data_IF_286021360317
#
_entry.id   IF_286021360317
#
_cell.length_a   1.000
_cell.length_b   1.000
_cell.length_c   1.000
_cell.angle_alpha   90.00
_cell.angle_beta   90.00
_cell.angle_gamma   90.00
#
_symmetry.space_group_name_H-M   'P 1'
#
loop_
_entity.id
_entity.type
_entity.pdbx_description
1 polymer ?
#
# COMPACT_ATOMS: atom_id res chain seq x y z
N UNK A 1 13.07 9.06 14.93
CA UNK A 1 12.33 10.38 15.13
C UNK A 1 13.20 11.48 15.76
N UNK A 2 14.33 11.13 16.70
CA UNK A 2 15.04 12.14 16.82
C UNK A 2 16.24 12.37 16.23
N UNK A 3 17.06 11.20 15.23
CA UNK A 3 17.66 11.50 14.72
C UNK A 3 17.59 11.43 13.27
N UNK A 4 16.31 11.18 13.06
CA UNK A 4 15.96 11.89 11.39
C UNK A 4 15.42 13.39 11.19
N UNK A 5 14.57 13.53 12.03
CA UNK A 5 14.22 15.25 12.45
C UNK A 5 15.34 16.39 12.01
N UNK A 6 16.83 16.68 12.31
CA UNK A 6 17.29 17.83 11.90
C UNK A 6 18.15 17.60 10.17
N UNK A 7 18.30 16.26 9.99
CA UNK A 7 18.56 16.25 8.16
C UNK A 7 17.45 16.76 7.61
N UNK A 8 16.13 16.37 8.07
CA UNK A 8 14.77 16.49 6.89
C UNK A 8 14.77 18.49 7.42
N UNK A 9 14.84 18.75 8.43
CA UNK A 9 14.43 19.83 8.49
C UNK A 9 15.04 21.10 7.86
N UNK A 10 16.26 20.54 7.91
CA UNK A 10 17.72 21.38 7.48
C UNK A 10 18.19 21.65 5.66
N UNK A 11 17.19 20.58 5.18
CA UNK A 11 18.20 20.25 3.76
C UNK A 11 16.73 20.15 2.88
N UNK A 12 15.96 20.25 3.29
CA UNK A 12 14.69 19.76 1.76
C UNK A 12 14.61 18.70 1.87
N UNK A 13 13.59 18.45 0.37
CA UNK A 13 13.09 17.65 0.01
C UNK A 13 13.96 17.00 -0.86
N UNK A 14 15.22 17.21 -1.31
CA UNK A 14 16.39 16.67 -1.98
C UNK A 14 16.92 15.87 -1.11
N UNK A 15 17.33 16.29 0.54
CA UNK A 15 17.97 15.86 1.27
C UNK A 15 17.32 14.30 2.27
N UNK A 16 15.66 13.91 2.00
CA UNK A 16 15.27 12.83 1.59
C UNK A 16 15.16 12.21 0.55
N UNK A 17 15.19 12.88 -0.95
CA UNK A 17 15.42 11.27 -1.94
C UNK A 17 16.62 10.98 -2.47
N UNK A 18 17.78 11.72 -1.78
CA UNK A 18 19.35 10.71 -1.86
C UNK A 18 19.46 9.61 -1.36
N UNK A 19 19.10 9.56 0.40
CA UNK A 19 19.26 8.53 1.47
C UNK A 19 18.09 7.31 0.39
N UNK A 20 16.65 7.56 0.01
CA UNK A 20 15.93 6.83 -0.75
C UNK A 20 16.45 6.14 -1.58
N UNK A 21 17.14 6.33 -2.52
CA UNK A 21 17.29 6.34 -3.73
C UNK A 21 18.94 4.94 -3.08
N UNK A 22 19.94 5.36 -2.45
CA UNK A 22 20.74 4.24 -1.98
C UNK A 22 20.16 3.28 -1.15
N UNK A 23 19.04 3.58 -0.63
CA UNK A 23 18.10 2.25 -0.31
C UNK A 23 17.21 1.55 -0.96
N UNK A 24 16.74 1.95 -1.87
CA UNK A 24 16.08 1.56 -3.12
C UNK A 24 17.38 0.29 -3.86
N UNK A 25 18.66 1.40 -3.89
CA UNK A 25 19.31 0.34 -4.63
C UNK A 25 20.09 -0.98 -3.50
N UNK A 26 20.27 -0.81 -2.64
CA UNK A 26 20.25 -1.67 -1.44
C UNK A 26 19.69 -2.98 -1.57
N UNK A 27 18.09 -2.76 -1.15
CA UNK A 27 16.90 -3.60 -1.67
C UNK A 27 16.95 -4.42 -2.86
N UNK A 28 17.14 -3.76 -3.77
CA UNK A 28 17.43 -4.04 -5.07
C UNK A 28 18.79 -5.46 -5.44
N UNK A 29 20.17 -4.87 -4.68
CA UNK A 29 20.76 -5.97 -4.52
C UNK A 29 20.67 -7.40 -3.73
N UNK A 30 20.55 -6.92 -2.32
CA UNK A 30 19.81 -7.53 -1.38
C UNK A 30 19.20 -8.81 -1.71
N UNK A 31 18.14 -8.18 -2.57
CA UNK A 31 17.04 -9.07 -3.24
C UNK A 31 17.61 -10.00 -3.41
N UNK A 32 18.30 -9.87 -4.50
CA UNK A 32 18.79 -10.50 -5.86
C UNK A 32 19.85 -11.36 -5.20
N UNK A 33 20.64 -11.05 -4.63
CA UNK A 33 21.93 -11.30 -3.43
C UNK A 33 21.13 -12.79 -3.30
N UNK A 34 19.95 -12.82 -2.12
CA UNK A 34 19.04 -13.83 -1.20
C UNK A 34 18.13 -14.60 -2.05
N UNK A 35 17.99 -13.94 -3.59
CA UNK A 35 17.31 -15.23 -4.39
C UNK A 35 18.46 -15.89 -5.14
N UNK A 36 19.52 -15.47 -5.46
CA UNK A 36 20.55 -16.29 -5.55
C UNK A 36 20.95 -17.26 -5.01
N UNK A 37 21.30 -16.91 -3.73
CA UNK A 37 21.55 -17.62 -2.61
C UNK A 37 20.74 -18.58 -2.24
N UNK A 38 19.97 -18.92 -1.51
CA UNK A 38 18.78 -19.36 -1.64
C UNK A 38 17.90 -20.61 -2.87
N UNK A 39 18.27 -19.79 -4.26
CA UNK A 39 18.31 -20.78 -5.47
C UNK A 39 19.40 -22.18 -5.31
N UNK A 40 20.77 -21.49 -5.01
CA UNK A 40 21.87 -22.19 -4.72
C UNK A 40 21.86 -23.20 -4.15
N UNK A 41 20.81 -22.91 -2.87
CA UNK A 41 20.80 -23.91 -1.49
C UNK A 41 19.96 -24.64 -1.82
N UNK A 42 18.78 -24.55 -2.60
CA UNK A 42 17.78 -25.23 -2.85
C UNK A 42 17.84 -26.22 -3.95
N UNK A 43 19.14 -25.83 -4.72
CA UNK A 43 19.56 -26.80 -6.08
C UNK A 43 18.78 -26.43 -7.92
N UNK A 44 18.69 -24.90 -7.37
CA UNK A 44 17.88 -24.02 -8.74
C UNK A 44 16.81 -24.18 -8.61
N UNK A 45 15.87 -23.54 -9.70
CA UNK A 45 14.64 -23.40 -9.93
C UNK A 45 13.22 -23.98 -9.90
N UNK A 46 14.34 -25.51 -10.76
CA UNK A 46 13.41 -26.69 -11.08
C UNK A 46 12.84 -27.66 -10.01
N UNK A 47 14.12 -27.48 -8.95
CA UNK A 47 14.07 -28.22 -7.56
C UNK A 47 13.15 -27.79 -6.56
N UNK A 48 13.46 -26.32 -6.57
CA UNK A 48 11.95 -25.56 -5.93
C UNK A 48 11.00 -25.28 -6.19
N UNK A 49 10.62 -25.19 -7.53
CA UNK A 49 8.99 -25.51 -7.89
C UNK A 49 8.66 -27.08 -7.21
N UNK A 50 9.49 -27.79 -8.17
CA UNK A 50 8.87 -29.48 -7.57
C UNK A 50 8.94 -29.19 -6.05
N UNK A 51 9.63 -28.76 -4.85
CA UNK A 51 9.59 -28.53 -3.62
C UNK A 51 8.35 -27.65 -3.78
N UNK A 52 8.08 -27.02 -3.77
CA UNK A 52 6.57 -26.11 -4.01
C UNK A 52 5.15 -27.19 -4.06
N UNK A 53 5.31 -27.80 -5.49
CA UNK A 53 4.43 -28.64 -5.72
C UNK A 53 4.03 -29.91 -4.89
N UNK A 54 4.86 -30.51 -4.11
CA UNK A 54 5.30 -31.15 -2.79
C UNK A 54 4.50 -30.86 -1.65
N UNK A 55 4.73 -29.39 -1.31
CA UNK A 55 3.86 -28.77 0.03
C UNK A 55 2.90 -28.40 -0.65
N UNK A 56 2.43 -28.34 -1.70
CA UNK A 56 0.85 -27.99 -2.26
C UNK A 56 0.32 -29.73 -1.87
N UNK A 57 -0.37 -29.56 -0.62
CA UNK A 57 -0.91 -31.17 -0.16
C UNK A 57 -2.48 -30.82 -0.92
N UNK A 58 -3.30 -31.60 -0.51
CA UNK A 58 -4.59 -32.19 -2.15
C UNK A 58 -5.55 -30.98 -1.63
N UNK A 59 -5.57 -30.03 -0.89
CA UNK A 59 -6.38 -28.98 -0.81
C UNK A 59 -5.75 -27.66 -0.39
N UNK A 60 -4.43 -27.50 -1.39
CA UNK A 60 -3.47 -25.98 -1.48
C UNK A 60 -3.51 -25.68 -2.67
N UNK A 61 -3.67 -24.29 -2.60
CA UNK A 61 -3.91 -23.45 -3.45
C UNK A 61 -2.51 -23.60 -4.17
N UNK A 62 -2.21 -23.17 -5.44
CA UNK A 62 -0.90 -23.32 -5.93
C UNK A 62 0.19 -21.72 -5.35
N UNK A 63 0.96 -21.68 -4.82
CA UNK A 63 1.85 -20.88 -4.35
C UNK A 63 2.12 -20.02 -5.09
N UNK A 64 2.58 -20.41 -6.34
CA UNK A 64 3.45 -19.85 -7.53
C UNK A 64 1.91 -18.99 -8.31
N UNK A 65 1.20 -19.19 -8.37
CA UNK A 65 0.03 -18.93 -8.76
C UNK A 65 0.04 -17.54 -8.83
N UNK A 66 -0.31 -16.46 -8.74
CA UNK A 66 -0.65 -15.03 -9.15
C UNK A 66 -2.00 -15.03 -8.92
N UNK A 67 -3.06 -15.81 -9.76
CA UNK A 67 -4.26 -15.41 -9.79
C UNK A 67 -4.67 -16.41 -9.20
N UNK A 68 -5.78 -16.32 -7.95
CA UNK A 68 -6.15 -17.20 -7.33
C UNK A 68 -8.09 -17.79 -7.52
N UNK A 69 -8.35 -18.61 -7.31
CA UNK A 69 -9.52 -19.32 -8.27
C UNK A 69 -10.36 -18.65 -7.13
N UNK A 70 -12.01 -17.59 -7.41
CA UNK A 70 -13.21 -16.97 -6.95
C UNK A 70 -13.42 -17.18 -5.52
N UNK A 71 -13.26 -18.57 -5.22
CA UNK A 71 -13.29 -19.01 -3.60
C UNK A 71 -11.92 -19.01 -2.68
N UNK A 72 -11.66 -18.72 -3.09
CA UNK A 72 -9.78 -18.34 -2.44
C UNK A 72 -9.69 -17.53 -1.38
N UNK A 73 -9.62 -18.07 0.17
CA UNK A 73 -9.93 -17.59 1.12
C UNK A 73 -9.08 -15.60 1.57
N UNK A 74 -8.37 -16.10 0.82
CA UNK A 74 -7.22 -14.25 0.93
C UNK A 74 -7.43 -13.73 -0.32
N UNK A 75 -7.05 -14.19 -1.82
CA UNK A 75 -6.47 -13.52 -2.72
C UNK A 75 -7.58 -13.60 -4.05
N UNK A 76 -8.82 -14.01 -3.83
CA UNK A 76 -10.02 -14.11 -4.67
C UNK A 76 -9.18 -13.41 -6.14
N UNK A 77 -9.02 -13.92 -7.51
CA UNK A 77 -8.75 -13.27 -8.72
C UNK A 77 -9.51 -12.06 -8.63
N UNK A 78 -11.17 -12.34 -8.78
CA UNK A 78 -12.02 -11.23 -8.80
C UNK A 78 -11.72 -9.63 -7.98
N UNK A 79 -10.98 -10.32 -6.91
CA UNK A 79 -11.13 -9.57 -5.25
C UNK A 79 -9.57 -8.79 -6.15
N UNK A 80 -8.86 -9.36 -6.36
CA UNK A 80 -8.11 -9.23 -6.78
C UNK A 80 -7.51 -7.74 -7.84
N UNK A 81 -8.27 -8.16 -8.78
CA UNK A 81 -8.89 -7.18 -10.42
C UNK A 81 -9.66 -6.02 -9.84
N UNK A 82 -10.21 -6.21 -8.60
CA UNK A 82 -11.51 -5.28 -8.75
C UNK A 82 -11.09 -4.33 -7.52
N UNK A 83 -10.45 -5.37 -6.14
CA UNK A 83 -10.14 -4.25 -5.24
C UNK A 83 -8.68 -3.62 -4.94
N UNK A 84 -7.54 -4.51 -5.31
CA UNK A 84 -6.31 -4.25 -5.53
C UNK A 84 -5.85 -2.90 -6.64
N UNK A 85 -7.41 -2.57 -8.09
CA UNK A 85 -7.11 -1.58 -8.64
C UNK A 85 -7.47 -0.43 -8.03
N UNK A 86 -8.69 -0.25 -6.93
CA UNK A 86 -9.12 0.65 -5.92
C UNK A 86 -7.97 0.77 -5.06
N UNK A 87 -7.14 0.01 -4.64
CA UNK A 87 -6.31 0.25 -3.61
C UNK A 87 -4.82 1.08 -4.04
N UNK A 88 -4.24 0.57 -5.52
CA UNK A 88 -3.53 1.44 -6.66
C UNK A 88 -3.90 2.77 -6.80
N UNK A 89 -5.42 3.30 -6.77
CA UNK A 89 -5.63 3.98 -6.95
C UNK A 89 -5.74 4.91 -5.98
N UNK A 90 -6.02 4.54 -4.75
CA UNK A 90 -5.70 5.32 -3.34
C UNK A 90 -4.21 5.57 -3.51
N UNK A 91 -3.36 4.44 -3.33
CA UNK A 91 -2.33 4.91 -3.26
C UNK A 91 -1.36 5.90 -4.04
N UNK A 92 -1.68 5.93 -5.39
CA UNK A 92 -1.14 6.73 -6.15
C UNK A 92 -2.46 8.64 -5.94
N UNK A 93 -3.14 7.96 -5.89
CA UNK A 93 -3.52 9.74 -5.82
C UNK A 93 -3.99 10.49 -4.41
N UNK A 94 -3.85 9.45 -3.85
CA UNK A 94 -4.04 10.09 -1.98
C UNK A 94 -2.72 9.80 -1.59
N UNK A 95 -1.64 9.11 -1.53
CA UNK A 95 -0.42 9.16 -0.86
C UNK A 95 0.01 10.22 -0.79
N UNK A 96 0.12 11.59 -0.08
CA UNK A 96 0.78 12.36 0.21
C UNK A 96 2.56 12.30 -0.34
N UNK A 97 2.90 11.51 -0.15
CA UNK A 97 4.42 11.17 -0.33
C UNK A 97 4.15 10.78 -2.12
N UNK A 98 3.51 10.44 -2.88
CA UNK A 98 3.61 10.23 -4.11
C UNK A 98 3.34 11.49 -4.81
N UNK A 99 2.12 12.16 -4.25
CA UNK A 99 1.91 13.53 -4.52
C UNK A 99 3.22 15.00 -4.61
N UNK A 100 3.77 14.70 -3.52
CA UNK A 100 4.91 15.50 -3.04
C UNK A 100 5.88 15.15 -4.20
N UNK A 101 6.21 13.53 -4.74
CA UNK A 101 7.56 13.30 -5.42
C UNK A 101 6.90 13.51 -6.94
N UNK A 102 5.79 13.67 -7.30
CA UNK A 102 5.37 14.23 -8.31
C UNK A 102 5.43 15.76 -8.62
N UNK A 103 4.94 16.37 -7.17
CA UNK A 103 4.73 17.83 -7.39
C UNK A 103 6.55 18.18 -8.31
N UNK A 104 7.27 17.47 -6.98
CA UNK A 104 8.89 18.07 -7.32
C UNK A 104 9.11 17.58 -8.17
N UNK A 105 8.82 17.00 -9.07
CA UNK A 105 9.42 16.75 -10.45
C UNK A 105 9.61 17.68 -11.76
N UNK A 106 10.08 18.15 -12.27
CA UNK A 106 10.61 19.03 -13.60
C UNK A 106 9.78 19.55 -14.72
N UNK A 107 8.75 18.06 -15.11
CA UNK A 107 7.72 18.44 -15.79
C UNK A 107 7.15 17.08 -15.41
N UNK A 108 5.55 17.21 -16.00
CA UNK A 108 4.64 16.05 -16.04
C UNK A 108 5.42 15.03 -16.41
N UNK A 109 5.85 14.90 -17.84
CA UNK A 109 6.51 14.21 -18.37
C UNK A 109 7.51 13.27 -17.71
N UNK A 110 8.31 13.74 -16.54
CA UNK A 110 9.48 13.12 -15.98
C UNK A 110 8.93 12.79 -14.90
N UNK A 111 7.61 13.39 -14.52
CA UNK A 111 6.70 12.62 -13.09
C UNK A 111 6.47 11.25 -13.48
N UNK A 112 6.22 11.66 -15.32
CA UNK A 112 5.37 10.03 -15.89
C UNK A 112 6.29 9.11 -15.89
N UNK A 113 7.93 9.49 -16.42
CA UNK A 113 9.10 8.24 -16.81
C UNK A 113 9.16 8.00 -15.44
N UNK A 114 9.34 8.85 -14.47
CA UNK A 114 9.18 8.15 -12.86
C UNK A 114 8.06 7.20 -12.73
N UNK A 115 6.73 7.36 -13.01
CA UNK A 115 5.65 6.06 -12.89
C UNK A 115 5.99 5.52 -13.30
N UNK A 116 6.42 5.08 -14.84
CA UNK A 116 6.64 4.38 -15.52
C UNK A 116 8.32 3.23 -14.93
N UNK A 117 8.88 4.41 -14.63
CA UNK A 117 10.39 2.92 -13.91
C UNK A 117 9.68 2.44 -12.11
N UNK A 118 8.92 3.06 -11.59
CA UNK A 118 8.60 2.62 -10.37
C UNK A 118 8.00 1.61 -10.82
N UNK A 119 6.52 1.30 -11.65
CA UNK A 119 6.00 0.32 -11.75
C UNK A 119 7.21 -1.19 -12.86
N UNK A 120 8.35 -0.71 -13.73
CA UNK A 120 9.16 -1.74 -13.80
C UNK A 120 9.80 -2.38 -12.10
N UNK A 121 10.28 -1.72 -11.45
CA UNK A 121 10.70 -1.43 -10.61
C UNK A 121 10.06 -2.02 -9.79
N UNK A 122 8.50 -2.41 -9.29
CA UNK A 122 7.75 -3.50 -9.22
C UNK A 122 7.57 -4.81 -9.08
N UNK A 123 7.54 -4.65 -10.36
CA UNK A 123 7.66 -6.11 -10.84
C UNK A 123 8.94 -7.19 -10.58
N UNK A 124 10.29 -6.51 -10.69
CA UNK A 124 11.62 -6.70 -10.07
C UNK A 124 11.60 -6.73 -8.76
N UNK A 125 10.43 -6.24 -7.81
CA UNK A 125 10.22 -6.54 -6.32
C UNK A 125 9.61 -7.59 -6.01
N UNK A 126 8.81 -8.10 -6.73
CA UNK A 126 8.05 -9.26 -7.15
C UNK A 126 9.08 -10.39 -6.55
N UNK A 127 10.12 -10.74 -7.49
CA UNK A 127 11.24 -11.89 -7.74
C UNK A 127 12.09 -11.50 -6.53
N UNK A 128 12.37 -10.41 -6.07
CA UNK A 128 13.34 -10.38 -5.20
C UNK A 128 12.87 -10.17 -3.36
N UNK A 129 11.64 -10.02 -3.48
CA UNK A 129 11.07 -10.43 -2.09
C UNK A 129 10.34 -11.43 -1.69
N UNK A 130 9.04 -11.50 -2.24
CA UNK A 130 8.25 -12.54 -2.68
C UNK A 130 8.64 -14.17 -2.93
N UNK A 131 9.58 -14.05 -4.14
CA UNK A 131 10.33 -15.55 -4.20
C UNK A 131 11.27 -16.01 -2.99
N UNK A 132 12.06 -15.13 -2.77
CA UNK A 132 12.71 -15.58 -1.02
C UNK A 132 12.05 -15.70 -0.47
N UNK A 133 10.86 -15.19 -0.08
CA UNK A 133 10.12 -15.52 1.15
C UNK A 133 9.37 -16.70 1.09
N UNK A 134 8.90 -17.69 0.06
CA UNK A 134 8.78 -18.37 -0.77
C UNK A 134 9.45 -20.16 -0.47
N UNK A 135 10.90 -19.24 -0.41
CA UNK A 135 11.92 -20.20 -0.50
C UNK A 135 12.22 -20.46 0.70
N UNK A 136 12.30 -19.60 1.96
CA UNK A 136 12.16 -19.50 3.28
C UNK A 136 11.37 -20.43 3.69
N UNK A 137 10.12 -20.11 3.46
CA UNK A 137 8.84 -21.07 3.48
C UNK A 137 9.20 -22.65 3.52
N UNK A 138 9.73 -22.91 2.10
CA UNK A 138 10.12 -24.39 1.88
C UNK A 138 11.20 -24.44 2.73
N UNK A 139 12.31 -23.94 3.13
CA UNK A 139 13.17 -24.11 3.79
C UNK A 139 12.65 -24.35 5.34
N UNK A 140 11.71 -23.96 5.89
CA UNK A 140 11.32 -23.95 6.84
C UNK A 140 10.31 -25.44 7.22
N UNK A 141 9.89 -25.99 6.15
CA UNK A 141 8.78 -27.19 6.49
C UNK A 141 8.95 -28.44 5.52
N UNK A 142 10.66 -28.40 5.11
CA UNK A 142 11.16 -29.38 4.88
C UNK A 142 11.57 -30.44 5.84
N UNK A 143 11.70 -31.81 5.09
CA UNK A 143 12.15 -33.27 6.06
C UNK A 143 12.94 -32.71 7.02
N UNK A 144 13.84 -31.78 6.70
CA UNK A 144 15.26 -31.56 8.08
C UNK A 144 15.27 -30.07 7.85
N UNK A 145 14.14 -29.00 8.49
CA UNK A 145 13.95 -27.38 8.12
C UNK A 145 15.80 -26.71 8.51
N UNK A 146 16.12 -26.57 7.62
CA UNK A 146 17.11 -25.20 8.05
C UNK A 146 16.75 -23.86 8.82
N UNK A 147 15.41 -23.72 8.46
CA UNK A 147 15.22 -22.54 9.14
C UNK A 147 13.37 -22.33 10.23
N UNK A 148 13.79 -22.09 11.66
CA UNK A 148 12.74 -22.31 12.46
C UNK A 148 12.27 -21.18 12.64
N UNK A 149 11.00 -20.69 12.40
CA UNK A 149 10.17 -19.50 12.63
C UNK A 149 8.50 -19.69 13.66
N UNK A 150 8.49 -18.93 14.43
CA UNK A 150 7.05 -18.70 14.95
C UNK A 150 6.04 -17.80 14.29
N UNK A 151 7.00 -17.23 13.24
CA UNK A 151 5.67 -16.71 12.33
C UNK A 151 6.36 -16.08 11.22
N UNK A 152 5.25 -16.44 9.94
CA UNK A 152 5.55 -16.50 8.41
C UNK A 152 6.37 -14.81 8.18
N UNK A 153 6.04 -13.51 8.92
CA UNK A 153 6.97 -12.30 8.97
C UNK A 153 8.04 -12.45 9.18
N UNK A 154 8.54 -13.66 9.78
CA UNK A 154 9.66 -13.81 10.13
C UNK A 154 10.97 -14.71 9.28
N UNK A 155 10.02 -15.37 7.80
CA UNK A 155 10.93 -16.29 7.06
C UNK A 155 12.24 -15.55 6.49
N UNK A 156 12.13 -14.00 6.10
CA UNK A 156 13.01 -13.28 5.30
C UNK A 156 14.18 -12.87 5.94
N UNK A 157 13.75 -12.20 7.17
CA UNK A 157 15.05 -12.46 8.42
C UNK A 157 16.14 -13.79 8.93
N UNK A 158 15.40 -14.51 9.04
CA UNK A 158 15.73 -16.08 9.29
C UNK A 158 16.52 -16.60 7.67
N UNK A 159 15.66 -16.49 6.72
CA UNK A 159 17.06 -16.81 5.24
C UNK A 159 18.28 -15.90 5.51
N UNK A 160 18.09 -14.88 6.11
CA UNK A 160 19.19 -13.79 5.97
C UNK A 160 20.29 -14.66 6.89
N UNK A 161 19.33 -14.86 8.34
CA UNK A 161 20.51 -15.23 9.23
C UNK A 161 21.14 -16.86 8.62
N UNK A 162 20.77 -17.81 7.78
CA UNK A 162 20.48 -19.29 7.81
C UNK A 162 22.08 -18.89 6.81
N UNK A 163 21.62 -18.10 5.42
CA UNK A 163 22.35 -18.24 4.19
C UNK A 163 23.45 -17.29 3.85
N UNK A 164 23.47 -16.02 5.01
CA UNK A 164 24.65 -14.98 4.51
C UNK A 164 25.81 -15.13 5.65
N UNK A 165 27.06 -14.92 5.03
CA UNK A 165 28.09 -14.99 6.10
C UNK A 165 27.98 -13.49 7.32
N UNK A 166 28.61 -14.56 8.60
CA UNK A 166 28.25 -13.47 9.42
C UNK A 166 28.70 -12.09 9.51
N UNK A 167 29.61 -11.36 8.26
CA UNK A 167 29.65 -10.20 8.43
C UNK A 167 28.40 -9.22 7.41
N UNK A 168 27.76 -10.09 6.55
CA UNK A 168 26.95 -9.78 6.06
C UNK A 168 25.63 -9.45 6.49
N UNK A 169 25.44 -10.69 7.09
CA UNK A 169 24.31 -10.70 8.48
C UNK A 169 23.69 -9.70 8.66
N UNK A 170 24.72 -9.35 9.53
CA UNK A 170 24.62 -7.75 10.30
C UNK A 170 24.51 -6.81 9.36
N UNK A 171 25.24 -6.38 8.20
CA UNK A 171 24.70 -5.42 7.37
C UNK A 171 23.49 -5.37 6.76
N UNK A 172 23.06 -6.39 6.35
CA UNK A 172 21.74 -6.83 6.00
C UNK A 172 20.71 -6.12 6.99
N UNK A 173 20.69 -6.94 8.72
CA UNK A 173 20.03 -6.50 9.26
C UNK A 173 20.17 -5.17 9.72
N UNK A 174 20.89 -4.94 10.09
CA UNK A 174 21.05 -2.92 10.21
C UNK A 174 20.20 -2.21 9.39
N UNK A 175 20.57 -2.77 7.98
CA UNK A 175 20.02 -2.13 6.78
C UNK A 175 18.58 -2.31 6.71
N UNK A 176 18.09 -3.25 7.30
CA UNK A 176 16.71 -3.15 7.54
C UNK A 176 16.22 -2.77 8.58
N UNK A 177 16.66 -2.10 9.82
CA UNK A 177 16.19 -1.75 11.21
C UNK A 177 16.45 -0.32 10.37
N UNK A 178 17.40 0.20 9.56
CA UNK A 178 17.86 1.53 9.44
C UNK A 178 16.19 2.13 8.45
N UNK A 179 15.90 1.16 7.72
CA UNK A 179 14.67 1.47 6.16
C UNK A 179 13.37 1.43 6.99
N UNK A 180 13.39 0.94 7.91
CA UNK A 180 12.16 0.95 8.70
C UNK A 180 11.86 1.92 9.91
N UNK A 181 13.18 2.41 10.23
CA UNK A 181 13.17 3.66 10.89
C UNK A 181 12.68 4.96 10.21
N UNK A 182 13.42 4.52 8.49
CA UNK A 182 13.38 5.83 7.65
C UNK A 182 11.85 5.96 7.18
N UNK A 183 11.11 4.85 7.26
CA UNK A 183 9.80 4.48 6.30
C UNK A 183 8.45 5.31 8.27
N UNK A 184 9.00 4.99 9.23
CA UNK A 184 8.27 5.50 10.31
C UNK A 184 8.53 7.18 10.57
N UNK A 185 10.00 7.76 10.37
CA UNK A 185 10.06 8.85 10.28
C UNK A 185 9.24 9.83 9.17
N UNK A 186 9.10 9.18 7.88
CA UNK A 186 8.90 9.88 7.10
C UNK A 186 7.05 9.90 7.17
N UNK A 187 6.61 8.80 7.75
CA UNK A 187 5.05 8.64 8.27
C UNK A 187 4.52 9.47 9.36
N UNK A 188 5.25 9.67 10.70
CA UNK A 188 5.13 10.22 11.78
C UNK A 188 5.57 12.07 11.18
N UNK A 189 6.50 12.46 10.34
CA UNK A 189 6.56 13.61 9.93
C UNK A 189 5.59 14.10 9.18
N UNK A 190 4.92 12.98 8.51
CA UNK A 190 4.47 13.56 7.02
C UNK A 190 2.75 13.56 8.24
N UNK A 191 2.10 13.31 8.97
CA UNK A 191 1.16 13.45 10.32
C UNK A 191 1.13 14.34 10.81
N UNK A 192 2.33 14.78 11.52
CA UNK A 192 2.72 16.19 12.52
C UNK A 192 2.48 17.36 11.26
N UNK A 193 3.06 17.27 10.09
CA UNK A 193 2.57 18.10 9.21
C UNK A 193 1.35 18.62 8.83
N UNK A 194 0.78 17.47 8.48
CA UNK A 194 -0.56 17.55 8.31
C UNK A 194 -1.68 17.97 8.90
N UNK A 195 -0.98 17.72 10.48
CA UNK A 195 -1.56 18.09 11.75
C UNK A 195 -1.43 19.71 11.77
N UNK A 196 -0.30 20.22 11.85
CA UNK A 196 -0.06 21.33 12.07
C UNK A 196 -0.32 22.08 11.45
N UNK A 197 -0.23 22.30 9.82
CA UNK A 197 -0.68 23.11 8.38
C UNK A 197 -2.50 23.11 8.33
N UNK A 198 -2.83 21.81 8.71
CA UNK A 198 -5.05 21.55 8.35
C UNK A 198 -5.23 21.75 9.65
N UNK A 199 -5.06 21.47 10.45
CA UNK A 199 -5.69 21.17 11.55
C UNK A 199 -5.48 22.43 12.72
N UNK A 200 -4.09 22.47 12.97
CA UNK A 200 -3.42 23.61 13.72
C UNK A 200 -3.78 25.36 13.81
N UNK A 201 -3.40 25.02 12.34
CA UNK A 201 -3.13 26.65 12.01
C UNK A 201 -3.96 27.34 11.56
N UNK A 202 -5.32 26.46 11.13
CA UNK A 202 -6.73 27.26 10.51
C UNK A 202 -7.93 27.59 12.14
N UNK A 203 -7.33 26.54 12.71
CA UNK A 203 -8.29 26.83 14.18
C UNK A 203 -7.19 28.01 15.10
N UNK A 204 -6.13 27.91 14.67
CA UNK A 204 -5.16 29.33 15.57
C UNK A 204 -4.40 30.10 14.18
N UNK A 205 -5.09 30.91 13.49
CA UNK A 205 -4.57 31.61 12.57
C UNK A 205 -3.04 32.25 12.84
N UNK A 206 -3.10 32.78 14.33
CA UNK A 206 -2.24 33.93 15.01
C UNK A 206 -1.19 32.67 15.18
N UNK A 207 -0.35 31.85 14.97
CA UNK A 207 0.28 30.70 15.76
C UNK A 207 1.84 30.93 14.95
N UNK A 208 2.69 31.50 15.36
CA UNK A 208 3.98 31.65 15.39
C UNK A 208 4.80 30.07 15.00
N UNK A 209 5.09 30.30 13.74
CA UNK A 209 6.19 28.86 13.33
C UNK A 209 6.81 27.89 14.32
N UNK A 210 7.30 28.19 15.32
CA UNK A 210 7.78 27.57 16.73
C UNK A 210 6.77 27.02 17.34
N UNK A 211 5.35 27.57 17.65
CA UNK A 211 4.17 26.46 18.00
C UNK A 211 3.60 25.72 17.23
N UNK A 212 3.38 25.93 15.95
CA UNK A 212 3.49 24.78 14.86
C UNK A 212 4.02 23.47 14.94
N UNK A 213 5.73 24.03 15.11
CA UNK A 213 6.32 23.05 15.19
C UNK A 213 6.18 21.86 16.91
N UNK A 214 5.91 22.81 17.58
CA UNK A 214 5.44 22.16 18.84
C UNK A 214 4.14 21.46 19.10
N UNK A 215 3.59 21.99 18.12
CA UNK A 215 2.00 21.38 18.51
C UNK A 215 2.15 19.73 17.23
N UNK A 216 3.13 19.86 16.51
CA UNK A 216 3.46 18.30 15.29
C UNK A 216 3.90 17.57 16.38
N UNK A 217 4.84 17.86 16.97
CA UNK A 217 5.60 17.23 17.50
C UNK A 217 5.57 16.69 18.80
N UNK A 218 3.95 16.95 19.66
CA UNK A 218 3.21 16.23 20.24
C UNK A 218 2.54 15.26 19.56
N UNK A 219 1.66 16.26 18.74
CA UNK A 219 0.78 14.57 18.01
C UNK A 219 2.23 13.74 17.40
N UNK A 220 3.12 13.93 16.78
CA UNK A 220 4.41 13.06 16.78
C UNK A 220 4.43 11.80 18.33
N UNK A 221 4.57 12.65 19.00
CA UNK A 221 4.22 11.61 20.50
C UNK A 221 3.37 10.48 20.83
N UNK A 222 2.33 11.65 20.70
CA UNK A 222 0.84 10.67 20.46
C UNK A 222 0.72 9.43 19.95
N UNK A 223 1.33 9.82 18.66
CA UNK A 223 1.12 8.68 17.47
C UNK A 223 1.57 7.79 17.89
N UNK A 224 3.11 7.64 18.41
CA UNK A 224 4.13 7.05 19.10
C UNK A 224 3.72 5.89 19.65
N UNK A 225 2.98 6.24 20.76
CA UNK A 225 2.50 5.98 22.12
C UNK A 225 1.21 5.30 21.74
N UNK A 226 0.51 5.36 20.99
CA UNK A 226 -0.15 4.73 20.19
C UNK A 226 -0.06 4.03 19.56
N UNK A 227 1.02 3.40 18.38
CA UNK A 227 1.27 2.85 17.68
C UNK A 227 1.99 2.00 17.83
N UNK A 228 2.89 2.15 19.67
CA UNK A 228 3.27 0.98 20.57
C UNK A 228 2.18 0.24 21.27
N UNK A 229 1.24 0.90 21.70
CA UNK A 229 0.33 0.32 22.27
C UNK A 229 -0.60 -0.85 21.16
N UNK A 230 -0.69 0.23 20.71
CA UNK A 230 -1.41 -0.88 19.12
C UNK A 230 -0.65 -2.31 18.53
N UNK A 231 0.69 -1.99 18.19
CA UNK A 231 1.75 -2.95 17.73
C UNK A 231 1.75 -4.20 19.60
N UNK A 232 1.48 -4.26 20.40
CA UNK A 232 1.33 -4.78 21.27
C UNK A 232 -0.28 -5.85 21.83
N UNK A 233 -1.06 -4.60 21.44
CA UNK A 233 -2.26 -4.99 21.84
C UNK A 233 -3.25 -6.05 20.44
N UNK A 234 -3.00 -5.18 19.50
CA UNK A 234 -3.67 -5.50 18.54
C UNK A 234 -2.89 -6.55 17.12
N UNK A 235 -1.89 -6.25 16.66
CA UNK A 235 -1.33 -7.33 15.48
C UNK A 235 -0.90 -8.17 16.34
N UNK A 236 -0.85 -9.10 17.82
CA UNK A 236 -0.71 -10.01 17.65
C UNK A 236 -2.19 -10.80 17.50
N UNK A 237 -3.15 -10.38 17.26
CA UNK A 237 -4.25 -10.85 17.00
C UNK A 237 -4.14 -11.48 15.60
N UNK A 238 -3.78 -11.14 14.76
CA UNK A 238 -3.50 -11.06 13.26
C UNK A 238 -2.67 -12.75 12.73
N UNK A 239 -2.91 -13.34 12.11
CA UNK A 239 -1.89 -14.54 11.67
C UNK A 239 -0.97 -14.27 11.01
N UNK A 240 -0.69 -12.78 10.31
CA UNK A 240 0.57 -12.05 9.43
C UNK A 240 0.02 -10.87 9.46
N UNK A 241 1.25 -9.94 9.94
CA UNK A 241 0.33 -8.49 9.50
C UNK A 241 0.30 -8.03 8.12
N UNK A 242 0.57 -8.71 6.80
CA UNK A 242 0.03 -8.37 5.93
C UNK A 242 -1.71 -8.37 5.64
N UNK A 243 -2.10 -9.25 6.22
CA UNK A 243 -3.50 -9.56 6.53
C UNK A 243 -4.27 -8.43 6.97
N UNK A 244 -3.93 -8.03 8.30
CA UNK A 244 -4.10 -6.74 8.83
C UNK A 244 -4.00 -5.27 7.86
N UNK A 245 -3.08 -5.43 7.67
CA UNK A 245 -3.12 -4.05 6.39
C UNK A 245 -3.70 -3.91 5.13
N UNK A 246 -3.85 -5.48 4.66
CA UNK A 246 -4.23 -5.63 3.54
C UNK A 246 -6.44 -5.17 3.84
N UNK A 247 -6.35 -5.86 4.89
CA UNK A 247 -7.88 -5.61 5.26
C UNK A 247 -8.16 -4.15 5.72
N UNK A 248 -7.21 -3.36 6.72
CA UNK A 248 -7.17 -1.92 6.67
C UNK A 248 -7.35 -1.17 5.42
N UNK A 249 -6.42 -1.57 4.38
CA UNK A 249 -6.47 -0.76 3.21
C UNK A 249 -7.67 -0.89 2.27
N UNK A 250 -8.70 -1.97 2.66
CA UNK A 250 -9.77 -2.17 1.73
C UNK A 250 -11.32 -1.32 2.33
N UNK A 251 -11.00 -1.21 3.63
CA UNK A 251 -12.36 -0.21 4.20
C UNK A 251 -12.50 0.79 3.94
N UNK A 252 -11.49 1.78 4.20
CA UNK A 252 -11.51 3.20 4.20
C UNK A 252 -10.97 3.74 2.59
N UNK A 253 -10.42 3.67 1.91
CA UNK A 253 -9.63 4.36 0.81
C UNK A 253 -10.73 4.55 -0.09
N UNK A 254 -11.58 3.29 -0.21
CA UNK A 254 -12.47 3.43 -1.37
C UNK A 254 -13.51 4.83 -1.68
N UNK A 255 -13.72 5.25 -0.66
CA UNK A 255 -14.96 6.72 -0.19
C UNK A 255 -13.72 7.42 -1.18
N UNK A 256 -12.54 7.75 -0.40
CA UNK A 256 -11.44 8.96 -0.98
C UNK A 256 -11.15 8.98 -2.22
N UNK A 257 -10.96 7.85 -3.09
CA UNK A 257 -10.82 7.21 -4.29
C UNK A 257 -12.08 7.92 -5.00
N UNK A 258 -13.23 7.36 -4.85
CA UNK A 258 -14.67 8.14 -5.73
C UNK A 258 -14.76 9.89 -5.14
N UNK A 259 -14.38 10.13 -4.69
CA UNK A 259 -13.96 12.02 -4.61
C UNK A 259 -13.49 12.32 -5.34
N UNK A 260 -11.78 11.86 -5.03
CA UNK A 260 -10.92 12.30 -6.36
C UNK A 260 -10.96 11.72 -7.50
N UNK A 261 -11.59 10.39 -8.12
CA UNK A 261 -11.74 10.25 -9.67
C UNK A 261 -12.60 11.04 -10.17
N UNK A 262 -13.73 11.01 -9.73
CA UNK A 262 -15.16 11.93 -10.04
C UNK A 262 -14.38 13.39 -9.87
N UNK A 263 -14.28 13.80 -9.50
CA UNK A 263 -13.92 15.29 -9.15
C UNK A 263 -13.30 15.65 -10.42
N UNK A 264 -12.16 14.86 -10.96
CA UNK A 264 -11.03 15.17 -11.73
C UNK A 264 -11.90 14.79 -13.44
N UNK A 265 -12.66 13.42 -13.59
CA UNK A 265 -13.41 13.07 -14.64
C UNK A 265 -14.56 13.72 -14.95
N UNK A 266 -15.71 14.06 -13.92
CA UNK A 266 -16.60 14.83 -14.14
C UNK A 266 -16.77 16.06 -13.38
N UNK A 267 -17.49 16.90 -13.93
CA UNK A 267 -17.77 18.24 -13.67
C UNK A 267 -19.40 18.68 -12.70
N UNK A 268 -19.98 17.31 -12.49
CA UNK A 268 -21.28 17.16 -11.53
C UNK A 268 -20.63 17.34 -10.45
N UNK A 269 -19.74 16.92 -9.73
CA UNK A 269 -19.33 16.52 -8.03
C UNK A 269 -19.34 18.23 -7.57
N UNK A 270 -19.89 18.59 -6.61
CA UNK A 270 -19.65 19.37 -5.95
C UNK A 270 -19.13 19.94 -4.37
N UNK A 271 -18.74 20.71 -3.67
CA UNK A 271 -17.45 20.69 -2.50
C UNK A 271 -19.05 20.10 -1.16
N UNK A 272 -20.19 20.41 -1.08
CA UNK A 272 -20.61 19.68 -0.02
C UNK A 272 -21.12 18.30 -0.15
N UNK A 273 -21.58 17.59 -1.81
CA UNK A 273 -21.46 16.69 -1.96
C UNK A 273 -20.07 15.78 -1.76
N UNK A 274 -19.10 15.70 -2.31
CA UNK A 274 -17.81 15.54 -1.75
C UNK A 274 -17.48 15.28 -0.18
N UNK A 275 -17.77 16.17 0.37
CA UNK A 275 -17.74 16.21 1.92
C UNK A 275 -18.68 15.28 2.33
N UNK A 276 -19.76 15.26 1.95
CA UNK A 276 -20.98 14.39 3.04
C UNK A 276 -21.25 13.04 2.26
N UNK A 277 -20.42 12.83 1.15
CA UNK A 277 -19.55 11.72 0.83
C UNK A 277 -18.68 11.33 1.54
N UNK A 278 -17.55 11.57 1.59
CA UNK A 278 -16.66 11.38 2.75
C UNK A 278 -16.94 10.78 4.11
N UNK A 279 -18.11 11.54 4.86
CA UNK A 279 -18.50 11.18 6.07
C UNK A 279 -19.19 10.19 5.96
N UNK A 280 -20.34 9.94 5.12
CA UNK A 280 -21.11 9.04 4.73
C UNK A 280 -20.78 7.66 4.26
N UNK A 281 -19.46 8.04 3.60
CA UNK A 281 -18.58 6.66 3.24
C UNK A 281 -17.60 6.35 3.64
N UNK A 282 -17.13 6.72 4.81
CA UNK A 282 -16.30 6.79 5.62
C UNK A 282 -17.09 5.74 6.63
N UNK A 283 -18.43 5.69 7.52
CA UNK A 283 -19.27 5.62 7.89
C UNK A 283 -19.57 3.74 7.60
N UNK A 284 -19.76 4.10 6.19
CA UNK A 284 -20.24 2.21 5.69
C UNK A 284 -19.12 1.91 5.20
N UNK A 285 -17.92 2.58 5.12
CA UNK A 285 -16.75 1.58 5.49
C UNK A 285 -16.66 0.95 6.67
N UNK A 286 -16.11 1.48 7.79
CA UNK A 286 -16.30 1.11 9.00
C UNK A 286 -17.59 0.17 9.52
N UNK A 287 -18.73 0.25 9.07
CA UNK A 287 -19.87 -0.25 9.55
C UNK A 287 -19.19 -1.39 8.98
N UNK A 288 -19.00 -2.17 7.01
CA UNK A 288 -18.79 -3.00 6.35
C UNK A 288 -17.52 -4.14 7.35
N UNK A 289 -16.44 -2.89 7.70
CA UNK A 289 -15.35 -3.91 8.08
C UNK A 289 -15.76 -4.50 9.91
N UNK A 290 -16.72 -3.71 10.40
CA UNK A 290 -17.17 -4.35 11.55
C UNK A 290 -18.35 -5.30 11.52
N UNK A 291 -19.34 -5.74 10.31
CA UNK A 291 -20.02 -6.79 10.26
C UNK A 291 -19.31 -7.36 9.60
N UNK A 292 -18.03 -7.39 9.10
CA UNK A 292 -17.28 -8.53 8.21
C UNK A 292 -16.40 -9.18 9.23
N UNK A 293 -15.46 -8.54 9.92
CA UNK A 293 -14.45 -9.16 11.16
C UNK A 293 -15.26 -9.51 12.62
N UNK A 294 -16.44 -8.78 12.59
CA UNK A 294 -17.37 -9.23 14.39
C UNK A 294 -18.24 -10.05 14.38
N UNK A 295 -17.98 -11.25 14.56
CA UNK A 295 -18.57 -12.81 15.06
C UNK A 295 -20.61 -12.14 15.36
N UNK A 296 -20.42 -11.42 16.17
CA UNK A 296 -22.18 -10.50 16.64
C UNK A 296 -22.31 -10.12 15.47
N UNK A 297 -21.91 -9.34 14.99
CA UNK A 297 -22.79 -8.06 13.95
C UNK A 297 -22.60 -8.75 12.99
N UNK A 298 -22.00 -10.00 12.30
CA UNK A 298 -22.21 -10.45 11.55
C UNK A 298 -23.43 -11.57 11.54
N UNK A 299 -23.52 -11.79 12.41
CA UNK A 299 -25.01 -12.82 12.56
C UNK A 299 -25.93 -12.32 13.04
N UNK A 300 -25.83 -10.75 13.76
CA UNK A 300 -26.90 -9.94 13.82
C UNK A 300 -27.68 -9.42 12.21
N UNK A 301 -26.95 -8.93 11.62
CA UNK A 301 -26.93 -8.33 10.48
C UNK A 301 -26.69 -9.23 8.86
N UNK A 302 -26.10 -10.18 8.62
CA UNK A 302 -26.39 -11.08 7.95
C UNK A 302 -26.81 -12.71 8.15
N UNK A 303 -27.12 -13.31 9.50
CA UNK A 303 -27.76 -14.01 9.77
C UNK A 303 -28.87 -14.57 9.31
N UNK A 304 -29.59 -15.59 9.72
CA UNK A 304 -30.79 -16.38 8.90
C UNK A 304 -31.66 -15.66 9.64
N UNK A 305 -31.80 -15.37 11.84
CA UNK A 305 -32.22 -15.29 12.25
C UNK A 305 -32.16 -13.73 12.68
N UNK A 306 -31.12 -13.12 11.73
CA UNK A 306 -31.02 -11.29 11.51
C UNK A 306 -31.33 -10.67 10.92
N UNK A 307 -30.79 -9.54 10.27
CA UNK A 307 -31.58 -8.68 9.12
C UNK A 307 -31.38 -9.17 7.90
N UNK A 308 -30.82 -10.27 7.61
CA UNK A 308 -31.04 -11.14 6.46
C UNK A 308 -30.14 -10.57 5.38
N UNK A 309 -29.00 -10.15 5.53
CA UNK A 309 -28.51 -8.93 4.53
C UNK A 309 -27.02 -9.67 4.06
N UNK A 310 -27.20 -10.90 4.10
CA UNK A 310 -26.33 -11.65 3.53
C UNK A 310 -25.38 -11.20 2.40
N UNK A 311 -26.14 -10.67 1.63
CA UNK A 311 -24.93 -9.60 0.73
C UNK A 311 -23.92 -8.64 0.93
N UNK A 312 -23.75 -8.43 2.45
CA UNK A 312 -23.15 -7.80 3.67
C UNK A 312 -21.77 -8.62 3.87
N UNK A 313 -21.69 -9.76 3.93
CA UNK A 313 -20.81 -10.84 4.06
C UNK A 313 -19.89 -10.91 2.70
N UNK A 314 -18.61 -10.23 2.64
CA UNK A 314 -18.23 -10.60 1.40
C UNK A 314 -16.24 -10.34 1.81
N UNK A 315 -15.57 -11.21 0.84
CA UNK A 315 -13.99 -10.66 0.83
C UNK A 315 -13.79 -9.43 1.22
N UNK A 316 -12.65 -9.11 1.40
CA UNK A 316 -12.40 -7.42 2.35
C UNK A 316 -11.86 -6.68 1.10
N UNK A 317 -11.17 -7.66 -0.44
CA UNK A 317 -11.14 -6.73 -1.50
C UNK A 317 -12.34 -6.57 -2.61
N UNK A 318 -13.47 -6.84 -2.20
CA UNK A 318 -14.69 -6.68 -2.68
C UNK A 318 -15.25 -5.76 -2.07
N UNK A 319 -15.05 -5.85 -0.81
CA UNK A 319 -15.29 -4.66 -0.04
C UNK A 319 -14.76 -3.29 -0.53
N UNK A 320 -13.12 -3.49 -0.62
CA UNK A 320 -13.40 -2.16 -1.26
C UNK A 320 -13.32 -1.54 -2.48
N UNK A 321 -14.13 -2.68 -3.76
CA UNK A 321 -14.87 -2.29 -5.00
C UNK A 321 -16.31 -1.64 -4.11
N UNK A 322 -16.78 -2.12 -3.40
CA UNK A 322 -18.52 -1.86 -3.43
C UNK A 322 -18.23 -0.28 -2.41
N UNK A 323 -17.35 -0.40 -1.39
CA UNK A 323 -17.18 1.25 -0.76
C UNK A 323 -17.41 2.31 -1.91
N UNK A 324 -16.24 1.76 -2.50
CA UNK A 324 -16.29 2.75 -3.80
C UNK A 324 -16.83 3.30 -5.03
N UNK A 325 -18.05 1.57 -5.09
CA UNK A 325 -18.93 2.22 -6.07
C UNK A 325 -20.15 3.19 -5.47
N UNK A 326 -20.47 2.28 -3.77
CA UNK A 326 -21.44 3.43 -3.04
C UNK A 326 -20.85 4.61 -2.66
N UNK A 327 -19.94 4.52 -2.50
CA UNK A 327 -19.21 6.36 -2.18
C UNK A 327 -19.47 6.80 -3.60
N UNK A 328 -19.45 6.25 -4.77
CA UNK A 328 -19.57 6.78 -6.23
C UNK A 328 -20.95 7.04 -6.34
N UNK A 329 -21.94 6.27 -5.94
CA UNK A 329 -23.58 6.61 -6.06
C UNK A 329 -23.98 7.86 -5.07
N UNK A 330 -23.23 8.12 -4.01
CA UNK A 330 -23.53 9.10 -3.04
C UNK A 330 -22.73 10.02 -3.22
N UNK A 331 -22.10 10.24 -3.62
CA UNK A 331 -21.07 11.59 -4.37
C UNK A 331 -21.98 12.01 -5.52
N UNK A 332 -22.53 11.48 -6.05
CA UNK A 332 -23.63 12.09 -7.45
C UNK A 332 -25.05 12.55 -6.61
N UNK A 333 -25.37 11.34 -5.84
CA UNK A 333 -27.10 11.76 -5.19
C UNK A 333 -26.79 12.90 -4.12
N UNK A 334 -25.48 13.17 -3.36
CA UNK A 334 -25.47 14.42 -2.39
C UNK A 334 -24.89 15.59 -3.70
N UNK A 335 -24.49 15.35 -4.56
CA UNK A 335 -24.23 16.57 -5.17
C UNK A 335 -25.11 17.14 -6.27
N UNK A 336 -26.40 16.10 -6.63
CA UNK A 336 -27.46 16.59 -7.12
C UNK A 336 -28.89 17.21 -6.07
N UNK A 337 -28.43 16.58 -4.84
CA UNK A 337 -29.53 17.38 -3.86
C UNK A 337 -28.72 19.12 -3.28
N UNK A 338 -27.28 18.97 -3.32
CA UNK A 338 -27.23 20.35 -2.44
C UNK A 338 -27.07 21.55 -3.96
N UNK A 339 -27.42 20.98 -4.83
CA UNK A 339 -27.20 21.68 -5.61
C UNK A 339 -26.51 23.57 -5.65
N UNK A 340 -26.06 23.80 -7.08
CA UNK A 340 -25.47 25.75 -6.92
C UNK A 340 -24.14 26.08 -6.14
N UNK A 341 -23.30 24.86 -6.09
CA UNK A 341 -21.58 25.58 -6.30
C UNK A 341 -20.99 24.92 -7.32
N UNK A 342 -20.38 26.18 -8.11
CA UNK A 342 -19.40 25.55 -8.94
C UNK A 342 -18.49 24.44 -9.42
N UNK A 343 -18.00 23.36 -10.14
CA UNK A 343 -17.54 22.27 -10.34
C UNK A 343 -16.17 22.15 -9.20
N UNK A 344 -16.09 21.39 -8.13
CA UNK A 344 -14.89 21.06 -7.63
C UNK A 344 -13.13 21.35 -7.99
N UNK A 345 -13.35 21.64 -9.62
CA UNK A 345 -12.01 21.98 -9.84
C UNK A 345 -12.00 23.40 -11.25
N UNK A 346 -11.83 24.62 -10.50
CA UNK A 346 -12.27 25.82 -11.53
C UNK A 346 -10.12 25.85 -12.23
N UNK A 347 -9.07 24.94 -11.45
CA UNK A 347 -7.98 25.05 -11.93
C UNK A 347 -7.41 24.77 -13.10
N UNK A 348 -7.06 26.24 -14.37
CA UNK A 348 -6.47 25.63 -15.34
C UNK A 348 -4.67 25.58 -14.76
N UNK A 349 -4.72 24.28 -15.20
CA UNK A 349 -3.11 23.57 -14.92
C UNK A 349 -1.95 24.48 -15.94
N UNK A 350 -1.11 24.93 -15.46
CA UNK A 350 0.29 25.37 -16.45
C UNK A 350 0.18 24.28 -17.42
N UNK A 351 -0.33 25.06 -18.63
CA UNK A 351 -0.31 24.30 -19.69
C UNK A 351 1.55 24.33 -20.31
N UNK A 352 2.52 25.43 -19.74
CA UNK A 352 4.02 24.94 -19.78
C UNK A 352 4.08 23.55 -19.31
N UNK A 353 4.35 22.61 -18.22
CA UNK A 353 4.41 22.09 -18.03
C UNK A 353 4.04 20.88 -18.45
N UNK A 354 2.83 20.95 -19.48
CA UNK A 354 2.25 19.63 -20.40
C UNK A 354 2.99 18.96 -21.10
N UNK A 355 3.08 17.75 -21.34
CA UNK A 355 4.24 17.22 -22.23
C UNK A 355 3.48 17.45 -23.55
N UNK A 356 5.09 17.55 -24.66
CA UNK A 356 4.81 17.36 -26.01
C UNK A 356 4.50 16.10 -26.79
N UNK A 357 3.61 16.72 -28.07
CA UNK A 357 3.12 15.19 -28.81
C UNK A 357 4.23 13.81 -28.51
N UNK A 358 5.59 14.06 -28.78
CA UNK A 358 6.28 12.87 -28.86
C UNK A 358 6.52 12.37 -27.50
N UNK A 359 6.83 13.12 -26.33
CA UNK A 359 6.95 12.93 -24.78
C UNK A 359 5.50 11.94 -24.56
N UNK A 360 4.44 12.15 -24.99
CA UNK A 360 3.40 11.98 -24.70
C UNK A 360 3.51 10.11 -25.37
N UNK A 361 3.57 9.98 -26.69
CA UNK A 361 4.22 9.13 -27.48
C UNK A 361 5.21 7.52 -26.88
N UNK A 362 6.42 8.43 -26.22
CA UNK A 362 7.02 7.62 -25.64
C UNK A 362 6.38 6.93 -24.59
N UNK A 363 5.89 8.06 -23.41
CA UNK A 363 5.39 7.95 -22.12
C UNK A 363 4.41 6.27 -23.16
N UNK A 364 3.27 6.54 -23.83
CA UNK A 364 2.10 5.36 -24.47
C UNK A 364 3.02 3.77 -24.62
N UNK A 365 4.27 4.15 -25.84
CA UNK A 365 4.97 2.97 -25.66
C UNK A 365 5.41 2.56 -24.50
N UNK A 366 6.20 2.86 -23.95
CA UNK A 366 6.67 2.89 -22.67
C UNK A 366 5.50 1.78 -21.48
N UNK A 367 4.01 2.37 -21.49
CA UNK A 367 3.12 2.23 -20.65
C UNK A 367 2.98 1.22 -20.95
N UNK A 368 2.72 0.36 -22.43
CA UNK A 368 1.94 -0.30 -23.26
C UNK A 368 3.02 -1.62 -22.71
N UNK A 369 4.40 -1.33 -23.35
CA UNK A 369 5.97 -2.41 -22.99
C UNK A 369 5.59 -2.72 -21.54
N UNK A 370 5.11 -2.01 -20.57
CA UNK A 370 5.07 -2.13 -19.45
C UNK A 370 4.01 -3.34 -19.10
N UNK A 371 3.20 -2.85 -19.61
CA UNK A 371 1.36 -3.84 -19.76
C UNK A 371 2.06 -5.37 -20.09
N UNK A 372 2.36 -4.93 -20.96
CA UNK A 372 3.40 -6.37 -22.07
C UNK A 372 3.78 -7.16 -21.07
N UNK A 373 4.96 -6.64 -20.04
CA UNK A 373 5.60 -7.13 -19.47
C UNK A 373 4.61 -7.89 -18.21
N UNK A 374 4.05 -6.94 -17.23
CA UNK A 374 2.60 -7.67 -16.11
C UNK A 374 2.05 -8.49 -17.26
N UNK A 375 1.76 -8.69 -18.04
CA UNK A 375 0.70 -9.83 -18.88
C UNK A 375 1.92 -10.94 -19.27
N UNK A 376 3.25 -10.87 -19.43
CA UNK A 376 4.18 -12.30 -19.70
C UNK A 376 4.31 -12.35 -18.09
N UNK A 377 4.22 -11.62 -17.36
CA UNK A 377 4.98 -12.44 -15.44
C UNK A 377 3.46 -12.80 -15.20
N UNK A 378 2.50 -12.55 -15.68
CA UNK A 378 0.93 -12.98 -15.00
C UNK A 378 0.59 -14.46 -15.97
N UNK A 379 0.96 -14.38 -17.05
CA UNK A 379 1.05 -15.90 -17.66
C UNK A 379 1.59 -16.42 -17.34
N UNK A 380 3.34 -15.88 -16.97
CA UNK A 380 3.99 -17.38 -16.70
C UNK A 380 3.78 -17.66 -15.14
N UNK A 381 3.11 -17.29 -14.26
CA UNK A 381 2.29 -17.40 -13.03
C UNK A 381 0.80 -18.03 -13.08
N UNK A 382 0.38 -18.17 -14.03
CA UNK A 382 -1.29 -18.55 -14.21
C UNK A 382 -0.76 -19.82 -14.20
#
# INVERSE_FOLDING_TARGET
>A
ALAAGPYAMAGGLRTVIWPDILQCMRRVVGGAAMLWMGLGYLGGWGVFETRIQELQGADNWDMLALIQPIDHPNVPWTGVVLGLTIHALAFGATSHVMVQRALAARSVHEARMGGLLAGLLKVVAVFIILIPGLMGYVMAQGAQPLIEVSSPDQLYPAMVQALLPVGLVGLVLAGLIAALMSSLDSEICAASGLFAMDWYQPYRPAATQRRLIWAGRLLAAAVVVIGVFWAIVVIPQFRFLYEYLAKFSSYIPGTIVACFLWGMVSKRPTRKGAFATLIAGSIFGVFLWLVNDSAVLNRLVCGEEGLGLAFLEMHFLHAAFVIFAVASALLFGFSFAFGDEGPLLSAQGDETLMPTRKQDQIYWLGAVGLLLVYCAVYWYFF
#
